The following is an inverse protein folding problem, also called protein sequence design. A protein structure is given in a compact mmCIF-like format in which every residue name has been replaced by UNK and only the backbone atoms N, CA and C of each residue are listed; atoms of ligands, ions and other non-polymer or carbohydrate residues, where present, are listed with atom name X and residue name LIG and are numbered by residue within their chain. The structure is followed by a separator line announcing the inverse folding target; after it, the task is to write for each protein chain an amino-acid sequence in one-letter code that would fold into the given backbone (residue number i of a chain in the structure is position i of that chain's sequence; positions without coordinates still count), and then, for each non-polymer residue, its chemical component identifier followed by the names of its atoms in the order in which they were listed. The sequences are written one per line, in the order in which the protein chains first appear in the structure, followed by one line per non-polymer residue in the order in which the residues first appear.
data_IF_774791559072
#
_entry.id   IF_774791559072
#
_cell.length_a   1.000
_cell.length_b   1.000
_cell.length_c   1.000
_cell.angle_alpha   90.00
_cell.angle_beta   90.00
_cell.angle_gamma   90.00
#
_symmetry.space_group_name_H-M   'P 1'
#
loop_
_entity.id
_entity.type
_entity.pdbx_description
1 polymer ?
#
# COMPACT_ATOMS: atom_id res chain seq x y z
N UNK A 1 16.33 -8.13 45.00
CA UNK A 1 17.41 -8.56 45.93
C UNK A 1 19.17 -8.36 44.75
N UNK A 2 19.87 -7.92 45.13
CA UNK A 2 20.94 -7.41 44.64
C UNK A 2 21.95 -7.95 45.73
N UNK A 3 22.63 -8.95 45.32
CA UNK A 3 24.00 -9.64 45.99
C UNK A 3 24.75 -8.82 45.84
N UNK A 4 25.81 -7.52 46.92
CA UNK A 4 26.64 -7.21 46.69
C UNK A 4 27.89 -7.96 46.83
N UNK A 5 28.52 -7.65 45.15
CA UNK A 5 30.02 -7.49 45.42
C UNK A 5 30.62 -7.00 46.17
N UNK A 6 31.44 -7.86 47.36
CA UNK A 6 32.78 -7.72 48.04
C UNK A 6 34.10 -7.88 47.51
N UNK A 7 34.60 -6.76 46.92
CA UNK A 7 35.73 -6.18 46.69
C UNK A 7 36.80 -5.37 47.81
N UNK A 8 37.50 -5.81 48.32
CA UNK A 8 38.26 -4.59 49.40
C UNK A 8 39.57 -3.59 48.32
N UNK A 9 38.72 -2.57 47.81
CA UNK A 9 39.23 -1.73 47.43
C UNK A 9 39.45 -0.05 48.39
N UNK A 10 40.51 0.14 48.52
CA UNK A 10 41.16 1.62 48.71
C UNK A 10 40.17 2.93 48.21
N UNK A 11 39.89 3.79 49.19
CA UNK A 11 38.74 4.96 48.73
C UNK A 11 38.81 5.46 47.27
N UNK A 12 40.20 5.89 46.38
CA UNK A 12 40.71 6.63 45.56
C UNK A 12 40.08 6.09 44.55
N UNK A 13 40.31 4.50 44.10
CA UNK A 13 39.99 4.05 43.19
C UNK A 13 38.39 3.20 42.65
N UNK A 14 37.13 3.67 44.12
CA UNK A 14 36.21 3.77 43.53
C UNK A 14 35.33 4.24 43.14
N UNK A 15 35.51 5.65 42.61
CA UNK A 15 34.83 6.27 42.14
C UNK A 15 35.36 5.82 40.43
N UNK A 16 36.46 5.61 40.36
CA UNK A 16 37.02 5.49 38.55
C UNK A 16 36.17 3.81 38.10
N UNK A 17 36.11 3.09 38.91
CA UNK A 17 35.24 1.60 38.91
C UNK A 17 33.91 1.77 38.78
N UNK A 18 33.19 2.53 39.56
CA UNK A 18 31.71 3.04 39.84
C UNK A 18 31.71 3.79 37.95
N UNK A 19 32.52 4.65 37.89
CA UNK A 19 32.14 5.70 36.47
C UNK A 19 32.05 4.73 35.30
N UNK A 20 33.13 3.74 35.65
CA UNK A 20 33.55 2.68 34.21
C UNK A 20 32.24 1.13 34.30
N UNK A 21 32.21 1.36 35.59
CA UNK A 21 30.58 -0.09 35.24
C UNK A 21 29.61 1.02 34.50
N UNK A 22 29.12 2.07 34.86
CA UNK A 22 28.29 2.55 34.58
C UNK A 22 28.58 2.94 33.03
N UNK A 23 29.77 3.39 32.47
CA UNK A 23 29.87 3.88 31.11
C UNK A 23 29.28 2.08 30.52
N UNK A 24 29.63 1.34 31.04
CA UNK A 24 30.05 -0.01 30.23
C UNK A 24 28.19 -0.59 30.07
N UNK A 25 27.29 -0.07 31.06
CA UNK A 25 26.15 -0.64 31.27
C UNK A 25 25.33 0.22 30.49
N UNK A 26 25.91 1.57 29.89
CA UNK A 26 24.64 2.65 29.22
C UNK A 26 25.66 1.82 27.21
N UNK A 27 26.84 1.71 27.29
CA UNK A 27 27.37 1.11 25.91
C UNK A 27 25.95 -0.18 25.73
N UNK A 28 25.79 -1.04 26.62
CA UNK A 28 24.84 -2.17 26.94
C UNK A 28 23.80 -2.22 26.01
N UNK A 29 22.95 -0.73 26.97
CA UNK A 29 21.73 -0.54 26.84
C UNK A 29 21.62 -0.03 25.07
N UNK A 30 22.61 0.53 24.43
CA UNK A 30 22.90 1.10 23.27
C UNK A 30 22.77 -0.20 22.41
N UNK A 31 23.59 -1.37 22.69
CA UNK A 31 23.91 -2.07 21.36
C UNK A 31 22.67 -2.72 21.53
N UNK A 32 21.37 -3.14 22.50
CA UNK A 32 20.85 -3.47 22.70
C UNK A 32 19.21 -2.62 21.98
N UNK A 33 19.81 -1.47 22.04
CA UNK A 33 18.67 -0.49 21.23
C UNK A 33 19.19 -1.19 19.79
N UNK A 34 20.19 -1.19 19.59
CA UNK A 34 20.42 -1.58 18.04
C UNK A 34 20.43 -2.79 17.76
N UNK A 35 19.90 -3.46 18.47
CA UNK A 35 19.60 -4.79 18.10
C UNK A 35 20.08 -6.19 18.23
N UNK A 36 21.20 -6.05 19.31
CA UNK A 36 21.68 -7.31 20.17
C UNK A 36 20.53 -7.65 20.83
N UNK A 37 20.66 -9.15 20.86
CA UNK A 37 20.40 -9.89 22.62
C UNK A 37 20.67 -9.07 23.81
N UNK A 38 20.37 -8.92 25.18
CA UNK A 38 20.84 -8.68 26.12
C UNK A 38 22.03 -9.22 26.64
N UNK A 39 21.70 -10.78 26.16
CA UNK A 39 23.25 -11.84 26.63
C UNK A 39 23.68 -11.83 25.72
N UNK A 40 23.77 -11.70 24.15
CA UNK A 40 24.56 -11.23 23.35
C UNK A 40 25.65 -10.29 23.92
N UNK A 41 25.12 -9.15 24.15
CA UNK A 41 25.63 -7.86 24.21
C UNK A 41 26.57 -7.63 25.57
N UNK A 42 25.91 -8.57 26.44
CA UNK A 42 26.96 -8.61 27.84
C UNK A 42 28.33 -9.65 27.30
N UNK A 43 28.04 -10.78 26.66
CA UNK A 43 29.04 -11.58 26.10
C UNK A 43 29.98 -10.80 24.86
N UNK A 44 29.69 -10.02 24.06
CA UNK A 44 30.30 -9.20 23.48
C UNK A 44 31.57 -8.70 24.31
N UNK A 45 30.80 -7.43 24.85
CA UNK A 45 31.17 -6.32 26.11
C UNK A 45 32.07 -7.07 26.68
N UNK A 46 31.72 -8.51 27.50
CA UNK A 46 33.34 -9.26 27.82
C UNK A 46 33.85 -9.08 26.91
N UNK A 47 33.67 -10.14 26.19
CA UNK A 47 35.25 -10.23 24.84
C UNK A 47 35.72 -9.38 24.83
N UNK A 48 35.23 -8.02 24.35
CA UNK A 48 36.02 -6.08 24.13
C UNK A 48 36.65 -5.99 24.81
N UNK A 49 36.15 -6.37 26.40
CA UNK A 49 36.86 -5.32 27.50
C UNK A 49 38.74 -6.86 27.83
N UNK A 50 38.04 -7.97 27.84
CA UNK A 50 39.19 -8.67 28.16
C UNK A 50 40.49 -9.21 27.31
N UNK A 51 39.50 -8.75 25.82
CA UNK A 51 40.67 -9.74 24.72
C UNK A 51 40.56 -10.31 24.31
N UNK A 52 41.90 -11.65 24.27
CA UNK A 52 41.72 -13.00 24.16
C UNK A 52 41.10 -13.94 25.00
N UNK A 53 39.74 -14.41 25.03
CA UNK A 53 39.64 -15.41 25.87
C UNK A 53 39.05 -16.68 25.47
N UNK A 54 38.36 -17.98 26.15
CA UNK A 54 38.14 -18.56 26.11
C UNK A 54 36.47 -18.79 26.18
N UNK A 55 35.88 -19.42 25.20
CA UNK A 55 34.27 -19.56 25.36
C UNK A 55 33.34 -19.24 26.82
N UNK A 56 34.31 -20.42 27.65
CA UNK A 56 34.53 -20.49 29.10
C UNK A 56 34.24 -19.44 29.88
N UNK A 57 35.40 -18.40 29.97
CA UNK A 57 35.62 -17.48 30.51
C UNK A 57 34.85 -16.58 30.01
N UNK A 58 34.61 -16.16 28.68
CA UNK A 58 33.65 -15.48 28.19
C UNK A 58 32.33 -15.28 28.70
N UNK A 59 31.81 -16.60 28.74
CA UNK A 59 30.51 -16.64 29.48
C UNK A 59 30.25 -16.67 30.87
N UNK A 60 31.29 -16.79 31.75
CA UNK A 60 31.77 -16.31 33.22
C UNK A 60 31.69 -15.04 33.59
N UNK A 61 32.23 -14.41 32.40
CA UNK A 61 32.17 -12.70 32.53
C UNK A 61 31.03 -12.25 32.07
N UNK A 62 30.59 -13.11 31.44
CA UNK A 62 28.66 -12.40 31.14
C UNK A 62 27.70 -12.37 32.07
N UNK A 63 28.25 -14.01 33.20
CA UNK A 63 27.29 -14.17 33.64
C UNK A 63 26.01 -15.29 33.14
N UNK A 64 26.55 -16.25 32.19
CA UNK A 64 25.68 -16.84 31.08
C UNK A 64 26.31 -18.20 31.21
N UNK A 65 25.11 -19.73 31.10
CA UNK A 65 25.83 -20.72 31.58
C UNK A 65 26.55 -20.97 30.19
N UNK A 66 27.76 -22.06 30.35
CA UNK A 66 28.39 -22.51 29.47
C UNK A 66 28.35 -23.10 28.12
N UNK A 67 27.06 -23.81 28.47
CA UNK A 67 26.26 -23.97 27.19
C UNK A 67 25.60 -22.96 26.17
N UNK A 68 25.02 -22.01 26.62
CA UNK A 68 24.76 -20.60 26.09
C UNK A 68 25.63 -19.90 25.81
N UNK A 69 27.00 -20.00 26.56
CA UNK A 69 28.23 -19.41 25.27
C UNK A 69 28.42 -19.65 24.88
N UNK A 70 28.60 -20.97 24.48
CA UNK A 70 28.60 -21.49 23.06
C UNK A 70 27.87 -20.92 22.23
N UNK A 71 26.65 -21.32 22.42
CA UNK A 71 25.59 -20.53 21.05
C UNK A 71 25.51 -19.16 21.17
N UNK A 72 26.21 -18.31 22.24
CA UNK A 72 26.12 -16.56 21.85
C UNK A 72 27.36 -16.87 21.09
N UNK A 73 28.22 -17.07 20.89
CA UNK A 73 29.55 -17.28 20.45
C UNK A 73 29.46 -17.73 18.89
N UNK A 74 28.04 -18.51 18.71
CA UNK A 74 27.98 -19.20 17.61
C UNK A 74 27.18 -17.94 16.60
N UNK A 75 26.62 -17.47 17.41
CA UNK A 75 25.62 -15.73 16.73
C UNK A 75 26.16 -14.73 16.20
N UNK A 76 27.01 -14.45 17.30
CA UNK A 76 28.02 -13.34 17.55
C UNK A 76 29.21 -13.50 16.32
N UNK A 77 29.85 -14.52 15.95
CA UNK A 77 30.60 -15.09 14.88
C UNK A 77 29.91 -15.26 13.91
N UNK A 78 28.70 -15.60 13.93
CA UNK A 78 27.88 -15.24 12.21
C UNK A 78 28.00 -13.99 11.63
N UNK A 79 27.42 -13.35 12.66
CA UNK A 79 27.36 -11.52 12.95
C UNK A 79 28.45 -10.84 12.13
N UNK A 80 29.92 -11.34 11.98
CA UNK A 80 31.49 -11.10 12.52
C UNK A 80 31.69 -10.33 13.52
N UNK A 81 30.86 -10.04 14.46
CA UNK A 81 31.29 -9.30 15.73
C UNK A 81 32.24 -10.34 16.99
N UNK A 82 32.96 -11.47 16.42
CA UNK A 82 33.71 -12.22 17.36
C UNK A 82 34.37 -12.79 16.18
N UNK A 83 35.74 -12.92 16.23
CA UNK A 83 36.70 -14.13 15.77
C UNK A 83 36.91 -15.27 16.80
N UNK A 84 37.26 -16.53 16.07
CA UNK A 84 37.37 -17.70 17.02
C UNK A 84 38.83 -17.81 16.22
N UNK A 85 40.06 -17.61 17.10
CA UNK A 85 41.26 -18.07 17.23
C UNK A 85 42.02 -19.20 17.83
N UNK A 86 42.73 -19.92 17.16
CA UNK A 86 43.33 -21.32 17.59
C UNK A 86 44.66 -20.67 18.40
N UNK A 87 45.13 -21.75 19.65
CA UNK A 87 45.73 -21.59 20.15
C UNK A 87 47.35 -22.23 19.84
N UNK A 88 48.28 -21.05 19.48
CA UNK A 88 49.77 -21.49 18.60
C UNK A 88 50.74 -22.16 20.64
N UNK A 89 49.84 -21.99 21.76
CA UNK A 89 50.75 -21.94 22.56
C UNK A 89 51.58 -23.70 23.17
N UNK A 90 52.36 -23.97 23.02
CA UNK A 90 52.65 -25.44 23.77
C UNK A 90 51.73 -26.17 25.12
N UNK A 91 51.77 -24.92 25.74
CA UNK A 91 51.07 -25.27 27.09
C UNK A 91 49.59 -25.59 27.17
N UNK A 92 48.82 -25.02 25.91
CA UNK A 92 47.56 -25.39 25.68
C UNK A 92 46.93 -26.87 24.87
N UNK A 93 48.15 -27.25 24.18
CA UNK A 93 48.25 -28.84 23.68
C UNK A 93 48.30 -29.70 24.76
N UNK A 94 47.99 -29.86 26.07
CA UNK A 94 47.72 -30.82 26.88
C UNK A 94 46.10 -30.79 27.15
N UNK A 95 45.38 -30.24 26.90
CA UNK A 95 43.84 -30.36 26.70
C UNK A 95 43.08 -29.64 25.81
N UNK A 96 42.83 -30.93 24.73
CA UNK A 96 42.30 -30.90 23.69
C UNK A 96 41.25 -29.73 23.90
N UNK A 97 39.97 -29.34 24.61
CA UNK A 97 39.26 -28.38 24.95
C UNK A 97 39.17 -26.99 24.92
N UNK A 98 40.36 -26.31 24.99
CA UNK A 98 41.04 -25.04 25.44
C UNK A 98 41.69 -24.48 23.75
N UNK A 99 41.77 -25.30 22.84
CA UNK A 99 42.39 -24.79 21.77
C UNK A 99 42.39 -23.63 21.17
N UNK A 100 40.75 -23.40 21.56
CA UNK A 100 40.49 -21.75 20.23
C UNK A 100 40.10 -20.61 21.57
N UNK A 101 40.11 -19.88 21.29
CA UNK A 101 40.07 -18.23 21.89
C UNK A 101 39.12 -17.24 21.15
N UNK A 102 38.14 -16.52 21.74
CA UNK A 102 37.46 -15.58 20.95
C UNK A 102 38.31 -14.53 21.44
N UNK A 103 38.19 -13.50 19.92
CA UNK A 103 38.50 -12.36 19.90
C UNK A 103 37.19 -11.42 19.73
N UNK A 104 37.51 -10.29 20.26
CA UNK A 104 36.33 -9.24 19.27
C UNK A 104 36.85 -8.56 18.00
N UNK A 105 35.87 -8.27 17.18
CA UNK A 105 36.69 -7.85 15.59
C UNK A 105 35.94 -6.11 15.93
N UNK A 106 36.82 -5.25 14.85
CA UNK A 106 36.55 -3.76 14.93
C UNK A 106 34.96 -3.85 15.15
N UNK A 107 34.72 -2.81 16.15
CA UNK A 107 32.93 -2.47 16.65
C UNK A 107 32.27 -1.76 15.07
N UNK A 108 33.51 -1.33 13.97
CA UNK A 108 32.89 -0.92 12.84
C UNK A 108 31.79 -1.85 11.99
N UNK A 109 32.11 -3.20 12.54
CA UNK A 109 31.38 -3.74 11.83
C UNK A 109 29.77 -4.08 12.09
N UNK A 110 29.61 -3.67 12.79
CA UNK A 110 27.78 -2.90 13.47
C UNK A 110 27.18 -2.20 12.55
N UNK A 111 27.95 -1.19 12.09
CA UNK A 111 26.95 0.09 11.50
C UNK A 111 27.24 -1.15 9.51
N UNK A 112 28.54 -2.07 9.76
CA UNK A 112 28.14 -2.66 7.62
C UNK A 112 27.03 -3.68 8.04
N UNK A 113 26.54 -4.11 8.90
CA UNK A 113 25.59 -5.19 9.27
C UNK A 113 24.37 -4.37 8.98
N UNK A 114 24.26 -2.96 10.25
CA UNK A 114 23.14 -2.47 9.82
C UNK A 114 23.25 -1.91 8.30
N UNK A 115 23.64 -1.22 7.63
CA UNK A 115 24.08 -0.93 5.95
C UNK A 115 23.10 -1.67 5.12
N UNK A 116 23.71 -3.01 5.58
CA UNK A 116 23.20 -4.13 4.83
C UNK A 116 21.40 -3.97 5.31
N UNK A 117 21.09 -4.46 6.11
CA UNK A 117 20.20 -4.78 6.60
C UNK A 117 18.78 -3.58 6.10
N UNK A 118 19.76 -2.09 6.54
CA UNK A 118 18.76 -0.69 5.64
C UNK A 118 18.42 -1.57 4.16
N UNK A 119 19.55 -1.91 3.43
CA UNK A 119 19.89 -1.78 2.16
C UNK A 119 18.30 -2.96 1.48
N UNK A 120 18.09 -3.87 2.61
CA UNK A 120 17.18 -4.78 2.67
C UNK A 120 15.69 -4.19 2.64
N UNK A 121 15.67 -3.31 3.89
CA UNK A 121 14.54 -2.66 3.91
C UNK A 121 14.20 -1.79 3.11
N UNK A 122 14.73 -1.06 2.68
CA UNK A 122 14.98 0.09 1.45
C UNK A 122 13.69 -0.81 -0.27
N UNK A 123 14.42 -2.15 0.05
CA UNK A 123 14.21 -2.62 -1.53
C UNK A 123 12.82 -3.17 -1.46
N UNK A 124 12.39 -4.07 0.11
CA UNK A 124 10.90 -4.90 0.29
C UNK A 124 9.56 -3.27 0.83
N UNK A 125 10.02 -2.46 1.57
CA UNK A 125 8.96 -1.74 2.34
C UNK A 125 8.17 -0.93 1.01
N UNK A 126 8.50 -0.31 -0.19
CA UNK A 126 7.51 -0.05 -1.44
C UNK A 126 6.57 -1.40 -1.54
N UNK A 127 6.85 -2.93 -1.52
CA UNK A 127 6.34 -3.95 -1.97
C UNK A 127 5.49 -4.11 -0.75
N UNK A 128 5.68 -3.75 0.41
CA UNK A 128 5.07 -3.80 1.66
C UNK A 128 3.73 -2.74 1.82
N UNK A 129 4.70 -1.53 0.97
CA UNK A 129 3.47 -0.14 1.36
C UNK A 129 2.15 -0.38 -0.19
N UNK A 130 2.89 -1.57 -1.20
CA UNK A 130 1.88 -1.65 -2.28
C UNK A 130 0.81 -2.93 -1.39
N UNK A 131 0.71 -3.43 -0.68
CA UNK A 131 0.19 -4.57 -0.02
C UNK A 131 -1.13 -4.09 0.90
N UNK A 132 -0.33 -3.22 1.46
CA UNK A 132 -0.84 -2.16 2.63
C UNK A 132 -2.14 -1.45 1.71
N UNK A 133 -1.74 -0.47 0.56
CA UNK A 133 -2.63 0.13 -0.09
C UNK A 133 -3.48 -0.55 -0.44
N UNK A 134 -3.75 -1.96 -0.70
CA UNK A 134 -4.67 -2.56 -1.52
C UNK A 134 -5.87 -2.89 0.09
N UNK A 135 -5.76 -2.81 1.09
CA UNK A 135 -6.40 -3.24 2.16
C UNK A 135 -6.67 -1.63 3.09
N UNK A 136 -6.84 -0.81 2.34
CA UNK A 136 -7.35 0.64 2.96
C UNK A 136 -8.54 1.64 1.78
N UNK A 137 -9.82 0.94 1.53
CA UNK A 137 -10.53 1.89 0.81
C UNK A 137 -10.80 2.93 1.49
N UNK A 138 -9.56 4.17 0.86
CA UNK A 138 -9.60 5.43 0.96
C UNK A 138 -10.23 5.70 -0.30
N UNK A 139 -11.19 6.21 -0.88
CA UNK A 139 -12.03 7.06 -1.66
C UNK A 139 -11.11 7.91 -2.24
N UNK A 140 -10.92 7.43 -3.58
CA UNK A 140 -9.49 8.09 -4.81
C UNK A 140 -10.47 9.53 -5.62
N UNK A 141 -10.23 10.66 -5.18
CA UNK A 141 -11.16 11.64 -5.75
C UNK A 141 -10.03 12.30 -6.67
N UNK A 142 -10.60 12.30 -7.78
CA UNK A 142 -9.57 12.71 -9.04
C UNK A 142 -10.07 14.08 -9.69
N UNK A 143 -9.55 15.01 -9.66
CA UNK A 143 -10.29 16.32 -9.94
C UNK A 143 -9.33 16.45 -12.04
N UNK A 144 -9.84 17.10 -12.61
CA UNK A 144 -9.40 16.73 -14.02
C UNK A 144 -10.35 18.32 -14.55
N UNK A 145 -9.19 18.75 -15.01
CA UNK A 145 -9.47 20.17 -15.25
C UNK A 145 -9.42 20.30 -16.71
N UNK A 146 -10.13 20.98 -17.29
CA UNK A 146 -10.29 21.34 -19.06
C UNK A 146 -10.84 20.41 -19.62
N UNK A 147 -11.09 20.89 -20.83
CA UNK A 147 -12.02 20.03 -22.01
C UNK A 147 -11.11 18.51 -22.37
N UNK A 148 -9.76 18.64 -22.45
CA UNK A 148 -9.14 17.45 -21.98
C UNK A 148 -9.37 16.26 -20.94
N UNK A 149 -9.68 16.94 -19.51
CA UNK A 149 -10.05 16.46 -18.24
C UNK A 149 -11.27 15.94 -18.24
N UNK A 150 -12.14 16.33 -18.80
CA UNK A 150 -13.39 15.94 -19.29
C UNK A 150 -13.78 15.22 -20.40
N UNK A 151 -13.01 15.09 -21.58
CA UNK A 151 -13.02 14.04 -22.24
C UNK A 151 -11.93 12.61 -21.68
N UNK A 152 -11.00 12.86 -20.96
CA UNK A 152 -10.81 11.92 -20.35
C UNK A 152 -11.27 10.77 -19.35
N UNK A 153 -11.88 12.09 -18.19
CA UNK A 153 -13.21 11.19 -17.32
C UNK A 153 -14.16 10.13 -17.99
N UNK A 154 -14.79 10.82 -19.48
CA UNK A 154 -15.50 10.26 -19.84
C UNK A 154 -15.14 8.64 -20.85
N UNK A 155 -14.52 8.74 -21.26
CA UNK A 155 -13.59 8.02 -22.03
C UNK A 155 -12.97 6.88 -21.32
N UNK A 156 -12.03 6.92 -19.77
CA UNK A 156 -11.98 6.06 -19.05
C UNK A 156 -13.29 5.64 -18.20
N UNK A 157 -14.52 5.90 -18.54
CA UNK A 157 -16.10 4.99 -18.48
C UNK A 157 -16.25 3.84 -19.32
N UNK A 158 -15.31 3.91 -20.71
CA UNK A 158 -15.50 2.69 -21.69
C UNK A 158 -14.53 1.29 -21.21
N UNK A 159 -14.09 1.43 -20.02
CA UNK A 159 -12.88 0.34 -19.12
C UNK A 159 -13.74 0.17 -18.11
N UNK A 160 -15.08 0.44 -17.95
CA UNK A 160 -16.37 -0.03 -16.64
C UNK A 160 -17.09 -1.10 -17.03
N UNK A 161 -17.51 -2.16 -16.32
CA UNK A 161 -18.27 -2.92 -16.15
C UNK A 161 -19.82 -2.84 -17.06
N UNK A 162 -20.60 -3.28 -17.59
CA UNK A 162 -21.97 -2.86 -17.81
C UNK A 162 -23.15 -3.54 -16.41
N UNK A 163 -23.87 -2.75 -16.48
CA UNK A 163 -24.36 -1.74 -17.29
C UNK A 163 -23.92 -0.83 -16.40
N UNK A 164 -23.39 0.26 -16.94
CA UNK A 164 -23.36 2.04 -16.45
C UNK A 164 -24.35 2.94 -16.37
N UNK A 165 -24.80 3.54 -15.59
CA UNK A 165 -26.10 4.72 -15.71
C UNK A 165 -25.46 5.81 -15.86
N UNK A 166 -26.28 6.90 -16.30
CA UNK A 166 -26.09 8.23 -17.20
C UNK A 166 -26.97 9.08 -16.94
N UNK A 167 -26.85 10.19 -15.87
CA UNK A 167 -28.25 11.85 -15.87
C UNK A 167 -27.06 12.10 -16.76
N UNK A 168 -27.39 13.13 -17.86
CA UNK A 168 -26.54 13.13 -18.68
C UNK A 168 -27.37 14.74 -19.26
N UNK A 169 -26.34 15.59 -19.44
CA UNK A 169 -26.52 17.01 -20.50
C UNK A 169 -26.02 16.23 -21.61
N UNK A 170 -26.89 16.32 -22.57
CA UNK A 170 -25.84 16.10 -24.03
C UNK A 170 -25.96 17.25 -24.69
N UNK A 171 -26.62 18.38 -24.22
CA UNK A 171 -25.73 20.08 -24.81
C UNK A 171 -24.95 20.28 -24.31
N UNK A 172 -24.73 19.92 -22.82
CA UNK A 172 -23.26 19.90 -22.54
C UNK A 172 -21.95 18.85 -22.82
N UNK A 173 -22.11 17.87 -23.40
CA UNK A 173 -21.64 16.62 -23.92
C UNK A 173 -20.93 17.29 -25.60
N UNK A 174 -22.21 17.52 -25.91
CA UNK A 174 -21.72 17.89 -27.42
C UNK A 174 -20.92 19.17 -27.86
N UNK A 175 -21.27 19.84 -26.52
CA UNK A 175 -20.40 21.25 -26.51
C UNK A 175 -18.68 21.25 -26.12
N UNK A 176 -18.68 20.05 -24.73
CA UNK A 176 -17.35 19.74 -24.63
C UNK A 176 -17.88 18.26 -23.98
N UNK A 177 -16.78 17.51 -24.27
CA UNK A 177 -15.73 17.46 -25.21
C UNK A 177 -15.68 17.56 -26.19
N UNK A 178 -17.21 18.07 -27.13
CA UNK A 178 -17.60 18.10 -28.34
C UNK A 178 -18.01 16.62 -29.51
N UNK A 179 -18.78 17.08 -30.25
CA UNK A 179 -19.69 15.96 -31.19
C UNK A 179 -19.07 14.97 -31.47
N UNK A 180 -17.83 15.31 -32.08
CA UNK A 180 -16.11 14.08 -32.46
C UNK A 180 -15.96 13.52 -31.70
N UNK A 181 -15.97 13.77 -30.03
CA UNK A 181 -15.29 13.04 -29.11
C UNK A 181 -16.56 12.43 -28.59
N UNK A 182 -17.79 12.67 -28.51
CA UNK A 182 -18.79 11.74 -28.48
C UNK A 182 -19.26 10.73 -29.47
N UNK A 183 -18.97 10.77 -31.06
CA UNK A 183 -18.84 10.26 -31.75
C UNK A 183 -18.03 8.62 -31.54
N UNK A 184 -16.57 9.32 -31.32
CA UNK A 184 -15.40 8.04 -30.92
C UNK A 184 -16.30 7.55 -29.31
N UNK A 185 -16.86 8.52 -28.68
CA UNK A 185 -17.08 7.50 -27.52
C UNK A 185 -18.58 6.53 -27.49
N UNK A 186 -19.25 6.83 -28.62
CA UNK A 186 -20.68 6.24 -28.74
C UNK A 186 -19.72 4.65 -29.61
N UNK A 187 -19.14 5.57 -30.38
CA UNK A 187 -18.16 3.84 -31.35
C UNK A 187 -18.03 3.22 -30.49
N UNK A 188 -16.77 3.87 -29.28
CA UNK A 188 -16.30 3.15 -28.72
C UNK A 188 -17.26 1.75 -27.04
N UNK A 189 -18.26 2.20 -27.18
CA UNK A 189 -19.43 1.69 -26.50
C UNK A 189 -19.99 0.62 -27.30
N UNK A 190 -19.84 0.91 -28.49
CA UNK A 190 -20.71 -0.22 -28.90
C UNK A 190 -19.59 -1.40 -29.54
N UNK A 191 -18.15 -1.32 -30.01
CA UNK A 191 -17.32 -1.97 -29.69
C UNK A 191 -17.51 -2.99 -28.67
N UNK A 192 -17.38 -2.33 -27.49
CA UNK A 192 -17.89 -3.27 -26.10
C UNK A 192 -18.89 -3.83 -25.38
N UNK A 193 -19.68 -3.60 -26.57
CA UNK A 193 -21.52 -3.65 -26.17
C UNK A 193 -21.82 -3.25 -24.99
N UNK A 194 -21.68 -2.00 -24.23
CA UNK A 194 -22.01 -1.66 -23.22
C UNK A 194 -23.64 -0.92 -22.99
N UNK A 195 -24.34 -1.62 -21.97
CA UNK A 195 -25.65 -1.22 -21.78
C UNK A 195 -25.56 0.19 -21.05
N UNK A 196 -25.85 1.36 -21.51
CA UNK A 196 -26.20 2.53 -20.84
C UNK A 196 -27.16 2.62 -20.35
N UNK A 197 -28.30 3.12 -19.35
CA UNK A 197 -29.18 3.46 -19.18
C UNK A 197 -28.96 5.16 -18.89
N UNK A 198 -30.00 5.58 -19.12
CA UNK A 198 -29.98 7.14 -19.23
C UNK A 198 -31.08 7.68 -18.81
N UNK A 199 -31.10 8.79 -17.63
CA UNK A 199 -32.45 9.49 -17.59
C UNK A 199 -31.50 11.48 -18.15
N UNK A 200 -32.57 12.24 -18.96
CA UNK A 200 -31.94 13.45 -18.80
C UNK A 200 -34.14 13.95 -19.29
N UNK A 201 -33.49 15.58 -18.78
CA UNK A 201 -33.91 16.27 -19.29
C UNK A 201 -34.81 16.52 -20.66
N UNK A 202 -36.09 16.52 -21.05
CA UNK A 202 -36.08 16.71 -22.59
C UNK A 202 -36.30 17.88 -22.76
N UNK A 203 -36.19 18.84 -22.27
CA UNK A 203 -35.64 20.23 -22.51
C UNK A 203 -34.45 20.87 -23.15
N UNK A 204 -33.96 19.84 -22.60
CA UNK A 204 -31.90 20.25 -22.87
C UNK A 204 -31.47 18.98 -23.43
N UNK A 205 -32.39 18.33 -23.98
CA UNK A 205 -32.15 16.66 -24.71
C UNK A 205 -31.78 17.70 -26.27
N UNK A 206 -30.90 16.66 -27.20
CA UNK A 206 -30.58 17.19 -29.08
C UNK A 206 -31.23 17.37 -29.67
N UNK A 207 -32.02 18.27 -30.18
CA UNK A 207 -32.68 18.59 -31.50
C UNK A 207 -32.61 16.87 -32.22
N UNK A 208 -33.73 16.46 -32.17
CA UNK A 208 -33.67 15.02 -33.48
C UNK A 208 -33.63 13.68 -32.25
N UNK A 209 -33.57 13.76 -30.68
CA UNK A 209 -33.26 13.01 -29.76
C UNK A 209 -32.21 12.03 -30.10
N UNK A 210 -31.97 11.48 -28.51
CA UNK A 210 -31.07 10.51 -28.72
C UNK A 210 -32.18 9.34 -27.98
N UNK A 211 -32.31 8.56 -28.85
CA UNK A 211 -33.71 7.32 -28.93
C UNK A 211 -32.77 6.46 -27.97
N UNK A 212 -34.21 5.62 -27.12
CA UNK A 212 -33.78 4.25 -26.72
C UNK A 212 -32.79 3.49 -28.41
N UNK A 213 -31.89 2.48 -28.02
CA UNK A 213 -31.42 2.30 -29.24
C UNK A 213 -31.04 1.09 -28.76
N UNK A 214 -31.06 -0.12 -29.38
CA UNK A 214 -30.29 -1.35 -29.38
C UNK A 214 -29.25 -1.48 -30.08
N UNK A 215 -28.94 -0.88 -31.04
CA UNK A 215 -28.14 -0.83 -31.80
C UNK A 215 -26.72 0.57 -31.46
N UNK A 216 -26.88 0.96 -30.29
CA UNK A 216 -26.47 1.86 -29.38
C UNK A 216 -25.97 1.14 -28.08
N UNK A 217 -26.61 0.04 -27.29
CA UNK A 217 -26.89 -0.16 -26.45
C UNK A 217 -27.77 0.78 -25.37
N UNK A 218 -28.38 1.75 -25.77
CA UNK A 218 -29.04 2.62 -24.93
C UNK A 218 -30.26 2.53 -24.29
N UNK A 219 -30.74 2.54 -23.11
CA UNK A 219 -32.06 2.69 -23.00
C UNK A 219 -32.22 4.32 -22.12
N UNK A 220 -33.50 5.00 -22.86
CA UNK A 220 -33.46 6.38 -22.48
C UNK A 220 -34.86 6.35 -21.79
N UNK A 221 -34.82 7.33 -20.72
CA UNK A 221 -35.92 8.00 -20.08
C UNK A 221 -36.30 9.17 -19.70
N UNK A 222 -36.96 10.11 -19.91
CA UNK A 222 -36.76 11.16 -19.26
C UNK A 222 -37.20 11.78 -18.07
N UNK A 223 -36.55 12.64 -17.15
CA UNK A 223 -37.11 12.60 -15.83
C UNK A 223 -38.67 14.07 -15.56
N UNK A 224 -39.64 13.35 -15.04
CA UNK A 224 -40.52 14.95 -14.63
C UNK A 224 -40.04 16.53 -15.13
N UNK A 225 -41.12 16.68 -15.64
CA UNK A 225 -40.94 18.16 -15.98
C UNK A 225 -40.00 19.58 -15.05
N UNK A 226 -40.41 19.13 -13.40
CA UNK A 226 -40.14 19.85 -12.87
C UNK A 226 -38.51 19.32 -12.27
N UNK A 227 -37.89 18.96 -12.80
CA UNK A 227 -36.25 18.50 -12.55
C UNK A 227 -35.67 19.08 -14.02
N UNK A 228 -34.55 19.71 -13.85
CA UNK A 228 -33.59 19.86 -14.34
C UNK A 228 -31.95 19.66 -14.23
N UNK A 229 -31.48 18.79 -15.25
CA UNK A 229 -30.31 18.48 -14.47
C UNK A 229 -28.76 18.61 -15.75
N UNK A 230 -28.26 19.98 -14.92
CA UNK A 230 -27.34 20.77 -15.66
C UNK A 230 -25.50 20.01 -15.76
N UNK A 231 -25.39 19.08 -14.94
CA UNK A 231 -24.34 18.14 -14.81
C UNK A 231 -24.27 16.94 -15.60
N UNK A 232 -23.37 16.29 -16.26
CA UNK A 232 -23.14 14.88 -16.51
C UNK A 232 -22.78 13.78 -15.23
N UNK A 233 -23.42 13.12 -15.18
CA UNK A 233 -23.48 12.15 -14.05
C UNK A 233 -23.16 10.70 -14.63
N UNK A 234 -22.35 10.05 -14.98
CA UNK A 234 -21.74 8.24 -14.89
C UNK A 234 -21.61 7.69 -13.73
N UNK A 235 -21.89 6.50 -13.84
CA UNK A 235 -21.91 6.04 -12.60
C UNK A 235 -21.98 4.44 -13.09
N UNK A 236 -21.00 3.73 -12.26
CA UNK A 236 -20.41 2.38 -12.78
C UNK A 236 -20.42 1.66 -11.34
N UNK A 237 -20.23 0.40 -11.13
CA UNK A 237 -20.24 -0.43 -10.01
C UNK A 237 -19.01 -0.42 -8.76
N UNK A 238 -18.12 0.62 -9.06
CA UNK A 238 -16.84 1.07 -8.31
C UNK A 238 -16.55 2.75 -8.01
N UNK A 239 -17.25 3.22 -9.30
CA UNK A 239 -16.88 4.79 -9.38
C UNK A 239 -18.05 5.37 -9.87
N UNK A 240 -17.75 6.72 -9.58
CA UNK A 240 -18.84 7.67 -10.39
C UNK A 240 -17.77 8.66 -10.92
N UNK A 241 -18.43 9.19 -12.24
CA UNK A 241 -17.96 10.72 -12.28
C UNK A 241 -19.33 11.66 -12.46
N UNK A 242 -18.59 12.37 -12.48
CA UNK A 242 -19.19 14.43 -12.04
C UNK A 242 -18.56 14.97 -13.39
N UNK A 243 -19.29 15.36 -14.51
CA UNK A 243 -18.71 16.57 -15.94
C UNK A 243 -19.22 17.59 -15.17
N UNK A 244 -18.97 18.60 -15.19
CA UNK A 244 -19.56 19.96 -15.55
C UNK A 244 -19.54 20.56 -16.89
N UNK A 245 -20.60 21.48 -16.88
CA UNK A 245 -20.58 22.56 -18.02
C UNK A 245 -19.86 22.99 -18.66
N UNK A 246 -19.66 23.15 -19.89
CA UNK A 246 -18.66 24.22 -20.49
C UNK A 246 -18.41 25.49 -19.77
N UNK A 247 -19.16 26.10 -19.20
CA UNK A 247 -19.08 27.11 -17.78
C UNK A 247 -17.95 27.31 -16.92
N UNK A 248 -17.95 25.93 -16.17
CA UNK A 248 -16.84 25.25 -15.51
C UNK A 248 -15.90 24.59 -16.01
N UNK A 249 -15.99 23.65 -16.52
CA UNK A 249 -15.13 23.01 -17.60
C UNK A 249 -14.08 22.24 -16.82
N UNK A 250 -14.65 21.18 -15.83
CA UNK A 250 -13.92 20.27 -15.36
C UNK A 250 -14.49 18.59 -15.32
N UNK A 251 -14.05 17.47 -14.53
CA UNK A 251 -14.36 16.11 -14.35
C UNK A 251 -13.50 15.99 -12.79
N UNK A 252 -14.62 15.58 -12.25
CA UNK A 252 -14.58 14.79 -11.09
C UNK A 252 -14.91 13.35 -11.14
N UNK A 253 -13.67 12.51 -11.06
CA UNK A 253 -13.99 11.09 -10.42
C UNK A 253 -14.02 10.86 -9.42
N UNK A 254 -14.43 9.58 -8.47
CA UNK A 254 -15.16 9.48 -7.35
C UNK A 254 -14.53 7.76 -7.56
N UNK A 255 -13.66 7.27 -6.82
CA UNK A 255 -13.41 5.39 -6.75
C UNK A 255 -13.69 5.30 -5.20
N UNK A 256 -14.43 4.55 -5.33
CA UNK A 256 -15.47 4.50 -3.69
C UNK A 256 -16.48 3.19 -4.01
N UNK A 257 -16.48 2.21 -4.23
CA UNK A 257 -17.63 1.21 -3.74
C UNK A 257 -18.71 1.62 -2.87
N UNK A 258 -18.70 2.34 -1.84
CA UNK A 258 -19.64 3.06 -1.22
C UNK A 258 -20.64 4.15 -1.91
N UNK A 259 -19.96 4.76 -2.23
CA UNK A 259 -20.25 6.23 -3.35
C UNK A 259 -21.15 5.57 -4.44
N UNK A 260 -20.89 4.80 -4.65
CA UNK A 260 -20.95 4.33 -6.15
C UNK A 260 -22.26 2.90 -6.14
N UNK A 261 -22.19 2.73 -4.73
CA UNK A 261 -23.55 2.06 -4.21
C UNK A 261 -24.87 2.88 -4.12
N UNK A 262 -24.38 4.14 -3.37
CA UNK A 262 -25.26 5.27 -3.05
C UNK A 262 -25.66 5.83 -4.21
N UNK A 263 -25.07 6.24 -4.75
CA UNK A 263 -25.37 7.14 -6.41
C UNK A 263 -26.13 5.96 -7.52
N UNK A 264 -26.07 4.54 -7.21
CA UNK A 264 -26.41 3.62 -8.23
C UNK A 264 -28.21 3.47 -7.45
N UNK A 265 -28.48 3.90 -6.11
CA UNK A 265 -29.91 3.42 -5.62
C UNK A 265 -30.63 4.87 -5.56
N UNK A 266 -30.23 6.11 -5.86
CA UNK A 266 -30.14 7.60 -6.38
C UNK A 266 -31.11 7.28 -7.68
N UNK A 267 -30.21 6.86 -8.51
CA UNK A 267 -29.95 6.54 -9.83
C UNK A 267 -31.60 5.69 -10.12
N UNK A 268 -32.14 4.92 -9.57
CA UNK A 268 -32.97 3.48 -9.65
C UNK A 268 -33.97 4.66 -8.94
N UNK A 269 -33.96 5.55 -8.17
CA UNK A 269 -35.31 5.99 -7.46
C UNK A 269 -35.95 6.97 -8.55
N UNK A 270 -34.86 7.92 -9.07
CA UNK A 270 -35.04 8.48 -10.19
C UNK A 270 -35.42 7.99 -11.15
N UNK A 271 -35.12 6.75 -11.88
CA UNK A 271 -35.40 5.92 -12.85
C UNK A 271 -37.05 5.70 -12.65
N UNK A 272 -37.54 5.00 -11.71
CA UNK A 272 -38.49 4.71 -11.16
C UNK A 272 -39.67 5.75 -11.48
N UNK A 273 -39.37 7.05 -11.45
CA UNK A 273 -40.67 8.30 -11.39
C UNK A 273 -39.79 8.74 -13.35
N UNK A 274 -39.18 8.02 -13.83
CA UNK A 274 -38.82 8.79 -14.65
C UNK A 274 -39.68 7.91 -16.26
N UNK A 275 -40.40 8.55 -17.22
CA UNK A 275 -40.87 7.89 -18.29
C UNK A 275 -40.21 7.50 -19.59
N UNK A 276 -40.37 6.42 -20.26
CA UNK A 276 -39.57 5.55 -20.74
C UNK A 276 -39.77 6.93 -22.60
N UNK A 277 -38.39 6.97 -23.05
CA UNK A 277 -38.08 7.80 -24.42
C UNK A 277 -38.46 7.02 -25.41
N UNK A 278 -39.20 7.50 -26.73
CA UNK A 278 -39.08 6.52 -27.92
C UNK A 278 -37.93 5.88 -28.20
N UNK A 279 -38.55 5.02 -29.66
CA UNK A 279 -36.86 3.86 -30.04
C UNK A 279 -36.96 4.65 -31.69
N UNK A 280 -35.88 4.35 -31.44
CA UNK A 280 -35.06 4.55 -32.83
C UNK A 280 -35.01 3.41 -34.18
N UNK A 281 -36.41 2.64 -33.70
CA UNK A 281 -36.54 1.20 -34.61
C UNK A 281 -35.51 0.14 -34.56
N UNK A 282 -34.32 0.15 -33.85
CA UNK A 282 -33.71 -0.81 -33.92
C UNK A 282 -33.83 -2.25 -32.87
N UNK A 283 -35.00 -1.97 -32.27
CA UNK A 283 -35.36 -2.59 -30.75
C UNK A 283 -34.73 -2.76 -29.38
N UNK A 284 -35.31 -3.62 -28.28
CA UNK A 284 -35.28 -3.17 -27.36
C UNK A 284 -33.20 -4.09 -26.75
N UNK A 285 -32.32 -3.15 -26.49
CA UNK A 285 -30.84 -3.77 -25.50
C UNK A 285 -30.73 -4.81 -24.62
N UNK A 286 -32.15 -4.72 -24.17
CA UNK A 286 -31.87 -5.78 -22.54
C UNK A 286 -32.84 -7.65 -23.66
N UNK A 287 -33.21 -7.39 -24.62
CA UNK A 287 -34.06 -8.71 -25.23
C UNK A 287 -32.69 -9.34 -26.17
N UNK A 288 -31.58 -8.76 -26.48
CA UNK A 288 -31.16 -9.06 -27.43
C UNK A 288 -29.37 -10.26 -26.34
N UNK A 289 -29.42 -10.03 -25.80
CA UNK A 289 -28.54 -10.37 -24.50
C UNK A 289 -29.23 -11.99 -23.93
N UNK A 290 -30.56 -11.96 -23.85
CA UNK A 290 -31.50 -13.51 -23.37
C UNK A 290 -31.13 -13.50 -24.18
N UNK A 291 -31.45 -14.13 -25.75
CA UNK A 291 -31.39 -14.90 -26.55
C UNK A 291 -29.85 -15.40 -26.69
N UNK A 292 -28.65 -15.30 -26.92
CA UNK A 292 -27.29 -15.54 -26.52
C UNK A 292 -26.97 -16.07 -25.32
N UNK A 293 -27.50 -16.08 -24.25
CA UNK A 293 -26.99 -17.36 -23.34
C UNK A 293 -28.05 -18.22 -23.22
N UNK A 294 -29.71 -18.41 -23.82
CA UNK A 294 -30.16 -19.46 -24.45
C UNK A 294 -30.20 -20.56 -24.88
N UNK A 295 -29.01 -20.51 -26.17
CA UNK A 295 -28.61 -21.18 -26.84
C UNK A 295 -27.38 -21.99 -26.38
N UNK A 296 -26.46 -21.87 -25.14
CA UNK A 296 -25.41 -22.55 -25.09
C UNK A 296 -26.04 -24.24 -24.41
#
# INVERSE_FOLDING_TARGET
MLALYCVNVNATNVDGIRQQDFYVLEIWRQLVAAGLDPKDAHFYLAVLRGGRMTVAEAARHANVSRTSGYDIARRLQARGLLTRVESDSPLDQKDLRTHSHLMANDPALLLDEWAVRKQVLDDVVPQLRALHSGNRARPKVRYLEGPSGIRTALFETLEWQSPIRGILSMQDLMTVPGEAAMDDYIAGRRERELVLRVIRTRDHDWPGGWLTSARDYRVVRHTPVEYEFTMTAVIGSREVVALSSARETFAMMIESEEYAEMQTNLFEALWGLSTPADSDDSGSPEKNRRARYSGS
#
